data_IF_307168380802
#
_entry.id   IF_307168380802
#
_cell.length_a   1.000
_cell.length_b   1.000
_cell.length_c   1.000
_cell.angle_alpha   90.00
_cell.angle_beta   90.00
_cell.angle_gamma   90.00
#
_symmetry.space_group_name_H-M   'P 1'
#
loop_
_entity.id
_entity.type
_entity.pdbx_description
1 polymer ?
#
# COMPACT_ATOMS: atom_id res chain seq x y z
N UNK A 1 -11.52 11.61 -20.67
CA UNK A 1 -10.15 11.15 -20.72
C UNK A 1 -9.67 11.72 -19.92
N UNK A 2 -9.00 11.19 -18.52
CA UNK A 2 -8.01 11.47 -17.65
C UNK A 2 -6.61 11.90 -18.10
N UNK A 3 -6.49 13.58 -17.83
CA UNK A 3 -5.64 14.25 -17.97
C UNK A 3 -4.53 14.07 -17.09
N UNK A 4 -3.77 12.82 -17.32
CA UNK A 4 -2.68 11.71 -16.16
C UNK A 4 -1.50 13.26 -16.76
N UNK A 5 -1.42 14.38 -15.71
CA UNK A 5 -0.47 14.94 -15.56
C UNK A 5 0.30 14.57 -13.93
N UNK A 6 1.92 14.19 -14.28
CA UNK A 6 2.73 14.08 -13.35
C UNK A 6 2.82 15.24 -12.27
N UNK A 7 2.66 14.92 -10.90
CA UNK A 7 2.22 15.69 -9.79
C UNK A 7 3.66 16.16 -9.39
N UNK A 8 3.77 17.70 -9.64
CA UNK A 8 4.70 18.75 -8.95
C UNK A 8 5.45 18.11 -7.90
N UNK A 9 4.61 17.69 -7.01
CA UNK A 9 5.54 16.91 -5.92
C UNK A 9 6.13 15.70 -6.16
N UNK A 10 7.39 15.74 -5.65
CA UNK A 10 7.89 14.69 -5.96
C UNK A 10 8.09 13.11 -5.07
N UNK A 11 6.56 12.75 -5.20
CA UNK A 11 6.98 11.38 -4.25
C UNK A 11 7.29 10.43 -4.50
N UNK A 12 8.32 9.97 -5.37
CA UNK A 12 9.06 9.36 -5.54
C UNK A 12 10.30 9.43 -4.77
N UNK A 13 10.79 10.89 -4.93
CA UNK A 13 11.81 11.20 -4.30
C UNK A 13 11.72 11.52 -2.90
N UNK A 14 10.56 11.59 -2.22
CA UNK A 14 9.74 11.30 -1.21
C UNK A 14 9.91 9.79 -0.41
N UNK A 15 9.54 8.86 -1.46
CA UNK A 15 9.86 7.62 -1.27
C UNK A 15 11.19 6.47 -0.65
N UNK A 16 11.97 7.31 -1.93
CA UNK A 16 13.65 7.07 -2.08
C UNK A 16 14.00 7.17 -0.63
N UNK A 17 14.35 8.32 -0.26
CA UNK A 17 14.64 8.94 0.92
C UNK A 17 14.10 8.06 2.68
N UNK A 18 12.68 7.93 2.28
CA UNK A 18 12.47 7.41 3.60
C UNK A 18 12.69 5.74 3.60
N UNK A 19 13.08 5.01 2.52
CA UNK A 19 13.22 3.97 2.03
C UNK A 19 14.76 3.86 2.64
N UNK A 20 15.64 4.27 2.42
CA UNK A 20 17.22 4.51 2.52
C UNK A 20 17.02 4.93 4.32
N UNK A 21 15.96 5.39 4.70
CA UNK A 21 16.35 5.73 6.24
C UNK A 21 15.67 4.58 7.03
N UNK A 22 14.93 3.99 6.80
CA UNK A 22 14.19 2.56 7.34
C UNK A 22 14.85 1.20 7.07
N UNK A 23 14.99 1.16 6.27
CA UNK A 23 16.08 -0.42 5.70
C UNK A 23 17.43 -0.21 5.50
N UNK A 24 18.25 -1.42 6.40
CA UNK A 24 19.54 -1.52 5.97
C UNK A 24 19.91 -2.00 4.74
N UNK A 25 20.26 -1.10 3.85
CA UNK A 25 21.04 -0.81 2.51
C UNK A 25 22.00 -1.84 2.22
N UNK A 26 22.66 -2.12 3.29
CA UNK A 26 23.96 -3.29 3.22
C UNK A 26 23.39 -4.58 2.79
N UNK A 27 22.30 -5.08 3.85
CA UNK A 27 21.45 -6.36 3.73
C UNK A 27 20.80 -6.24 2.35
N UNK A 28 19.73 -5.34 2.15
CA UNK A 28 18.90 -4.87 1.05
C UNK A 28 19.86 -5.18 -0.36
N UNK A 29 20.93 -4.44 -0.65
CA UNK A 29 21.81 -4.55 -1.57
C UNK A 29 22.54 -5.81 -1.88
N UNK A 30 22.56 -6.75 -0.95
CA UNK A 30 23.33 -7.97 -1.08
C UNK A 30 22.12 -8.97 -1.78
N UNK A 31 21.22 -8.41 -1.43
CA UNK A 31 20.27 -9.47 -1.69
C UNK A 31 19.48 -9.26 -3.05
N UNK A 32 19.72 -8.31 -3.59
CA UNK A 32 19.61 -7.92 -4.72
C UNK A 32 20.86 -7.75 -5.75
N UNK A 33 21.96 -8.86 -5.31
CA UNK A 33 23.09 -8.81 -6.00
C UNK A 33 23.96 -7.07 -6.38
N UNK A 34 23.33 -6.21 -5.63
CA UNK A 34 24.14 -5.14 -6.03
C UNK A 34 25.01 -4.40 -4.77
N UNK A 35 25.88 -3.44 -5.08
CA UNK A 35 27.18 -2.75 -4.10
C UNK A 35 25.72 -1.88 -3.24
N UNK A 36 26.30 -2.13 -1.99
CA UNK A 36 25.38 -0.97 -1.15
C UNK A 36 25.65 0.27 -1.39
N UNK A 37 26.67 0.77 -1.88
CA UNK A 37 27.11 2.37 -2.48
C UNK A 37 26.28 2.75 -3.43
N UNK A 38 26.02 1.64 -4.51
CA UNK A 38 25.20 1.55 -5.78
C UNK A 38 23.31 1.96 -5.45
N UNK A 39 23.13 0.83 -4.56
CA UNK A 39 22.24 1.25 -3.91
C UNK A 39 22.12 3.03 -3.42
N UNK A 40 22.83 3.08 -2.60
CA UNK A 40 22.62 4.54 -1.62
C UNK A 40 22.72 5.49 -2.86
N UNK A 41 23.53 5.21 -3.98
CA UNK A 41 23.74 6.58 -4.80
C UNK A 41 22.09 6.25 -5.93
N UNK A 42 21.44 5.47 -5.81
CA UNK A 42 19.89 5.19 -6.73
C UNK A 42 19.21 5.66 -5.94
N UNK A 43 19.10 5.20 -4.34
CA UNK A 43 18.16 6.10 -3.36
C UNK A 43 18.08 7.72 -3.45
N UNK A 44 19.08 8.01 -4.14
CA UNK A 44 19.52 9.76 -4.04
C UNK A 44 18.99 10.60 -4.94
N UNK A 45 17.99 11.47 -4.62
CA UNK A 45 17.29 12.10 -5.80
C UNK A 45 18.81 12.78 -6.70
N UNK A 46 19.46 13.44 -5.88
CA UNK A 46 20.44 14.14 -5.98
C UNK A 46 21.49 13.77 -7.27
N UNK A 47 21.13 12.22 -7.34
CA UNK A 47 22.68 11.43 -8.19
C UNK A 47 21.92 11.23 -9.55
N UNK A 48 22.73 10.72 -10.32
CA UNK A 48 22.08 10.67 -12.10
C UNK A 48 22.20 9.57 -12.38
N UNK A 49 22.08 8.51 -11.31
CA UNK A 49 21.87 7.24 -11.49
C UNK A 49 20.44 6.53 -10.30
N UNK A 50 19.20 6.58 -11.38
CA UNK A 50 18.36 5.96 -11.01
C UNK A 50 17.86 4.44 -10.93
N UNK A 51 16.97 3.88 -9.85
CA UNK A 51 16.66 2.84 -10.32
C UNK A 51 15.52 2.19 -11.40
N UNK A 52 16.29 1.29 -11.54
CA UNK A 52 15.73 0.41 -12.99
C UNK A 52 14.41 -0.48 -12.50
N UNK A 53 13.39 -0.73 -13.19
CA UNK A 53 12.27 -1.82 -12.83
C UNK A 53 12.82 -2.87 -12.20
N UNK A 54 13.77 -3.81 -13.22
CA UNK A 54 13.93 -4.58 -12.58
C UNK A 54 14.80 -4.82 -10.91
N UNK A 55 15.88 -3.78 -10.40
CA UNK A 55 16.13 -3.40 -9.54
C UNK A 55 14.69 -2.94 -8.16
N UNK A 56 14.08 -2.21 -8.80
CA UNK A 56 12.60 -1.67 -7.60
C UNK A 56 11.76 -2.90 -7.52
N UNK A 57 11.91 -4.08 -8.18
CA UNK A 57 10.75 -5.29 -8.30
C UNK A 57 11.40 -6.23 -7.49
N UNK A 58 13.08 -6.57 -7.63
CA UNK A 58 13.88 -7.06 -6.90
C UNK A 58 13.94 -6.82 -4.86
N UNK A 59 14.07 -5.57 -4.84
CA UNK A 59 14.24 -4.69 -4.02
C UNK A 59 12.52 -4.70 -2.77
N UNK A 60 11.92 -4.33 -3.58
CA UNK A 60 10.15 -4.56 -3.13
C UNK A 60 10.25 -6.72 -2.82
N UNK A 61 10.23 -6.99 -3.69
CA UNK A 61 10.11 -8.79 -3.50
C UNK A 61 10.87 -9.28 -2.29
N UNK A 62 12.30 -8.73 -1.68
CA UNK A 62 12.61 -8.90 -1.16
C UNK A 62 12.43 -8.36 0.25
N UNK A 63 12.24 -6.86 0.39
CA UNK A 63 11.91 -6.15 1.07
C UNK A 63 10.46 -6.40 2.00
N UNK A 64 9.42 -6.98 0.68
CA UNK A 64 8.18 -7.11 1.15
C UNK A 64 7.66 -5.50 1.14
N UNK A 65 8.52 -4.32 1.24
CA UNK A 65 7.71 -2.99 1.45
C UNK A 65 7.35 -2.10 0.00
N UNK A 66 6.13 -2.03 0.08
CA UNK A 66 5.91 -1.33 -1.52
C UNK A 66 6.01 -0.14 -1.82
N UNK A 67 6.97 0.85 -0.92
CA UNK A 67 6.48 2.44 -0.61
C UNK A 67 6.99 3.04 -1.67
N UNK A 68 8.53 2.43 -2.34
CA UNK A 68 8.85 2.67 -3.53
C UNK A 68 7.90 2.63 -4.72
N UNK A 69 7.16 1.63 -4.63
CA UNK A 69 5.94 1.20 -5.93
C UNK A 69 4.72 2.27 -5.65
N UNK A 70 4.72 2.65 -4.43
CA UNK A 70 3.44 3.59 -3.80
C UNK A 70 4.19 5.24 -4.04
N UNK A 71 5.32 5.38 -4.04
CA UNK A 71 5.99 6.46 -4.68
C UNK A 71 6.12 6.52 -5.93
N UNK A 72 6.38 5.68 -6.60
CA UNK A 72 5.95 6.03 -7.92
C UNK A 72 4.36 5.99 -8.67
N UNK A 73 3.63 4.99 -7.91
CA UNK A 73 2.02 5.58 -8.08
C UNK A 73 1.75 6.77 -7.77
N UNK A 74 2.12 7.34 -6.86
CA UNK A 74 1.49 8.82 -6.18
C UNK A 74 2.36 9.30 -7.22
N UNK A 75 3.46 9.74 -7.90
CA UNK A 75 4.05 10.40 -8.75
C UNK A 75 3.29 10.84 -10.25
N UNK A 76 2.60 9.80 -10.29
CA UNK A 76 1.27 9.92 -11.86
C UNK A 76 -0.05 9.85 -10.91
N UNK A 77 -0.10 10.20 -9.78
CA UNK A 77 -1.83 10.32 -9.37
C UNK A 77 -2.40 9.14 -9.27
N UNK A 78 -2.14 8.02 -9.16
CA UNK A 78 -2.45 6.71 -9.44
C UNK A 78 -2.82 6.26 -7.36
N UNK A 79 -3.48 5.01 -7.02
CA UNK A 79 -3.88 4.89 -6.21
C UNK A 79 -2.77 3.88 -5.28
N UNK A 80 -2.44 3.74 -4.09
CA UNK A 80 -1.28 2.64 -3.80
C UNK A 80 -1.16 1.48 -4.02
N UNK A 81 -0.20 0.72 -4.29
CA UNK A 81 0.02 -0.48 -4.27
C UNK A 81 -0.71 -1.21 -3.31
N UNK A 82 -1.15 -2.11 -3.95
CA UNK A 82 -2.02 -3.63 -2.47
C UNK A 82 -1.25 -4.88 -2.95
N UNK A 83 -0.49 -4.60 -1.85
CA UNK A 83 0.41 -6.39 -2.14
C UNK A 83 -0.77 -7.05 -1.21
N UNK A 84 -0.77 -8.78 -2.23
CA UNK A 84 -1.69 -9.45 -2.47
C UNK A 84 -0.70 -11.05 -1.24
N UNK A 85 0.59 -10.67 -1.42
CA UNK A 85 1.47 -11.47 -0.74
C UNK A 85 0.86 -11.63 0.58
N UNK A 86 0.92 -10.48 1.49
CA UNK A 86 -0.05 -10.18 2.71
C UNK A 86 -1.12 -11.08 2.94
N UNK A 87 -1.95 -11.41 2.31
CA UNK A 87 -3.85 -11.46 2.15
C UNK A 87 -3.45 -12.84 2.14
N UNK A 88 -3.34 -13.34 3.65
CA UNK A 88 -3.33 -14.76 4.47
C UNK A 88 -4.70 -14.70 4.86
N UNK A 89 -5.47 -15.92 5.49
CA UNK A 89 -6.52 -15.99 6.33
C UNK A 89 -6.82 -15.25 7.75
N UNK A 90 -5.79 -15.48 8.12
CA UNK A 90 -5.51 -14.58 9.55
C UNK A 90 -5.09 -13.23 9.54
N UNK A 91 -5.12 -12.56 8.63
CA UNK A 91 -4.65 -11.17 8.62
C UNK A 91 -5.91 -10.62 8.15
N UNK A 92 -7.40 -10.98 8.16
CA UNK A 92 -8.31 -10.72 7.46
C UNK A 92 -8.95 -9.77 8.42
N UNK A 93 -8.94 -10.42 9.94
CA UNK A 93 -9.34 -9.32 10.71
C UNK A 93 -8.95 -8.12 11.35
N UNK A 94 -6.79 -8.55 10.87
CA UNK A 94 -6.10 -7.24 11.14
C UNK A 94 -7.02 -6.71 10.09
N UNK A 95 -6.63 -6.56 8.94
CA UNK A 95 -6.79 -5.79 8.03
C UNK A 95 -8.01 -4.91 8.28
N UNK A 96 -9.33 -5.27 8.90
CA UNK A 96 -10.55 -4.99 8.89
C UNK A 96 -10.19 -4.18 9.99
N UNK A 97 -9.52 -4.33 11.04
CA UNK A 97 -9.53 -3.82 12.23
C UNK A 97 -8.11 -2.08 12.11
N UNK A 98 -7.39 -2.73 10.78
CA UNK A 98 -6.30 -1.46 11.09
C UNK A 98 -6.85 -0.57 9.79
N UNK A 99 -7.57 -1.12 8.84
CA UNK A 99 -8.75 -0.19 8.01
C UNK A 99 -9.72 0.89 9.01
N UNK A 100 -10.48 0.38 9.43
CA UNK A 100 -10.94 0.82 10.64
C UNK A 100 -10.36 1.98 11.53
N UNK A 101 -9.11 1.51 11.84
CA UNK A 101 -8.18 2.63 12.61
C UNK A 101 -7.44 3.59 12.12
N UNK A 102 -6.95 3.65 10.52
CA UNK A 102 -6.71 4.44 9.74
C UNK A 102 -7.93 5.34 9.57
N UNK A 103 -9.27 4.91 9.02
CA UNK A 103 -10.48 5.84 8.60
C UNK A 103 -10.95 6.59 10.46
N UNK A 104 -10.46 5.90 11.14
CA UNK A 104 -10.80 6.62 12.00
C UNK A 104 -10.61 8.06 12.95
N UNK A 105 -8.75 7.72 12.53
CA UNK A 105 -8.01 8.54 12.77
C UNK A 105 -8.28 9.41 11.86
N UNK A 106 -7.89 9.22 10.79
CA UNK A 106 -8.57 10.68 9.65
C UNK A 106 -10.03 10.56 9.93
N UNK A 107 -11.16 10.25 10.40
CA UNK A 107 -12.62 11.20 10.85
C UNK A 107 -11.53 11.89 11.75
N UNK A 108 -11.40 11.55 12.53
CA UNK A 108 -10.58 12.64 14.45
C UNK A 108 -9.48 13.85 13.69
N UNK A 109 -9.33 13.81 12.99
CA UNK A 109 -8.58 14.96 11.79
C UNK A 109 -9.57 15.45 11.34
N UNK A 110 -10.36 15.08 10.25
CA UNK A 110 -11.85 15.56 9.66
C UNK A 110 -12.36 16.70 10.40
N UNK A 111 -12.71 16.36 11.72
CA UNK A 111 -13.39 17.11 12.69
C UNK A 111 -12.36 18.12 13.73
N UNK A 112 -11.16 18.14 13.32
CA UNK A 112 -10.29 19.05 14.01
C UNK A 112 -10.60 20.28 13.45
N UNK A 113 -10.23 21.32 14.15
CA UNK A 113 -11.06 22.81 14.03
C UNK A 113 -9.31 23.23 13.62
N UNK A 114 -8.61 23.07 13.97
CA UNK A 114 -7.47 23.88 13.84
C UNK A 114 -6.53 23.71 12.45
N UNK A 115 -5.71 24.52 11.96
CA UNK A 115 -5.19 25.21 10.71
C UNK A 115 -4.34 23.80 10.35
N UNK A 116 -4.99 23.74 8.88
CA UNK A 116 -4.52 22.68 7.75
C UNK A 116 -2.95 22.66 7.39
N UNK A 117 -2.06 21.78 8.52
CA UNK A 117 -0.81 22.26 8.10
C UNK A 117 -0.21 21.47 6.97
N UNK A 118 1.02 21.05 6.41
CA UNK A 118 1.55 20.52 5.43
C UNK A 118 1.73 18.85 5.76
N UNK A 119 2.53 19.05 7.43
CA UNK A 119 2.38 17.25 8.28
C UNK A 119 1.50 16.89 8.38
N UNK A 120 0.25 17.60 8.95
CA UNK A 120 -1.23 16.95 8.97
C UNK A 120 -1.90 16.53 7.67
N UNK A 121 -1.37 17.46 6.80
CA UNK A 121 -2.07 16.74 5.08
C UNK A 121 -0.95 15.76 4.85
N UNK A 122 0.31 15.69 4.85
CA UNK A 122 1.00 14.22 4.78
C UNK A 122 0.38 12.73 5.96
N UNK A 123 0.37 13.32 7.08
CA UNK A 123 -0.19 12.14 7.84
C UNK A 123 -1.67 11.76 7.13
N UNK A 124 -2.61 12.41 6.89
CA UNK A 124 -3.98 12.19 6.55
C UNK A 124 -3.58 11.29 5.43
N UNK A 125 -2.77 11.89 4.36
CA UNK A 125 -3.12 10.71 3.02
C UNK A 125 -2.21 9.78 3.12
N UNK A 126 -1.16 9.57 3.92
CA UNK A 126 -0.66 8.11 4.38
C UNK A 126 -1.81 7.28 5.14
N UNK A 127 -2.48 7.85 5.94
CA UNK A 127 -3.61 6.86 6.73
C UNK A 127 -4.72 6.56 5.75
N UNK A 128 -4.84 7.60 4.97
CA UNK A 128 -5.86 7.33 3.61
C UNK A 128 -5.20 6.04 2.56
N UNK A 129 -3.77 5.71 2.69
CA UNK A 129 -2.98 4.80 1.58
C UNK A 129 -3.03 3.55 2.30
N UNK A 130 -2.81 3.53 3.72
CA UNK A 130 -2.97 2.62 5.13
C UNK A 130 -4.68 1.66 4.34
N UNK A 131 -5.25 2.66 4.90
CA UNK A 131 -6.94 2.25 4.86
C UNK A 131 -7.17 1.49 3.84
N UNK A 132 -6.68 2.28 2.54
CA UNK A 132 -6.87 1.59 1.51
C UNK A 132 -6.56 0.01 1.15
N UNK A 133 -5.29 -0.12 1.56
CA UNK A 133 -4.02 -0.86 1.33
C UNK A 133 -5.26 -2.34 2.31
N UNK A 134 -5.13 -1.32 3.05
CA UNK A 134 -5.80 -2.30 4.37
C UNK A 134 -7.01 -3.32 3.87
N UNK A 135 -8.15 -2.47 2.99
CA UNK A 135 -9.30 -2.66 2.43
C UNK A 135 -8.88 -3.39 1.73
N UNK A 136 -7.94 -3.07 0.11
CA UNK A 136 -8.09 -4.25 -0.77
C UNK A 136 -7.22 -5.56 -0.30
N UNK A 137 -6.27 -5.65 0.76
CA UNK A 137 -6.09 -7.07 0.90
C UNK A 137 -7.45 -7.68 1.37
N UNK A 138 -8.28 -7.01 2.33
CA UNK A 138 -9.55 -7.57 2.84
C UNK A 138 -10.44 -8.41 1.64
N UNK A 139 -10.99 -7.27 0.66
CA UNK A 139 -11.11 -7.77 -0.27
C UNK A 139 -10.90 -8.94 -1.14
N UNK A 140 -9.59 -9.04 -1.28
CA UNK A 140 -8.72 -10.02 -2.05
C UNK A 140 -9.23 -11.19 -1.13
N UNK A 141 -8.68 -11.47 0.41
CA UNK A 141 -8.92 -12.72 1.06
C UNK A 141 -10.78 -13.14 1.49
N UNK A 142 -11.66 -11.85 0.62
CA UNK A 142 -12.61 -11.98 1.11
C UNK A 142 -13.35 -13.10 -0.02
N UNK A 143 -12.78 -12.44 -1.23
CA UNK A 143 -12.58 -13.28 -2.71
C UNK A 143 -12.02 -14.40 -3.12
N UNK A 144 -10.80 -14.82 -2.40
CA UNK A 144 -10.15 -16.00 -2.69
C UNK A 144 -10.87 -17.19 -1.47
N UNK A 145 -11.30 -16.54 -0.52
CA UNK A 145 -12.50 -17.73 0.14
C UNK A 145 -13.51 -18.49 -0.76
N UNK A 146 -14.35 -17.48 -1.67
CA UNK A 146 -15.30 -17.53 -2.14
C UNK A 146 -15.39 -18.74 -3.49
N UNK A 147 -13.92 -18.28 -3.99
CA UNK A 147 -13.28 -19.01 -5.05
C UNK A 147 -12.39 -20.01 -4.48
N UNK A 148 -12.09 -20.60 -3.02
CA UNK A 148 -11.36 -22.04 -2.49
C UNK A 148 -12.64 -22.71 -2.26
N UNK A 149 -14.06 -22.18 -2.01
CA UNK A 149 -15.30 -22.79 -1.17
C UNK A 149 -16.37 -22.59 -1.98
N UNK A 150 -16.88 -22.89 -3.49
CA UNK A 150 -17.78 -22.85 -4.01
C UNK A 150 -18.94 -22.82 -3.88
N UNK A 151 -18.18 -24.33 -3.52
CA UNK A 151 -20.56 -25.27 -3.26
C UNK A 151 -20.63 -24.80 -1.74
N UNK A 152 -19.86 -24.40 -0.99
CA UNK A 152 -20.30 -23.54 0.50
C UNK A 152 -20.68 -22.39 0.61
N UNK A 153 -20.51 -21.44 -0.83
CA UNK A 153 -20.58 -20.01 -0.73
C UNK A 153 -21.81 -19.96 -1.28
N UNK A 154 -22.21 -21.10 -2.55
CA UNK A 154 -23.38 -21.34 -2.60
C UNK A 154 -24.98 -21.69 -1.73
N UNK A 155 -24.30 -22.58 -1.05
CA UNK A 155 -25.29 -22.82 0.44
C UNK A 155 -25.77 -22.10 1.28
N UNK A 156 -24.62 -21.19 1.11
CA UNK A 156 -25.01 -19.97 2.02
C UNK A 156 -26.01 -19.12 1.47
N UNK A 157 -25.62 -18.98 0.11
CA UNK A 157 -26.35 -17.72 -0.47
C UNK A 157 -27.61 -17.98 -0.47
N UNK A 158 -28.06 -19.59 -1.02
CA UNK A 158 -29.56 -20.26 -0.66
C UNK A 158 -29.98 -19.63 0.59
N UNK A 159 -29.57 -20.02 1.67
CA UNK A 159 -30.12 -19.95 3.07
C UNK A 159 -30.52 -18.48 3.40
N UNK A 160 -29.46 -17.28 3.13
CA UNK A 160 -29.60 -16.09 3.18
C UNK A 160 -30.57 -15.43 2.70
N UNK A 161 -31.07 -15.53 1.22
CA UNK A 161 -31.78 -15.19 0.28
C UNK A 161 -33.04 -16.05 0.26
N UNK A 162 -33.19 -17.26 1.16
CA UNK A 162 -34.63 -17.76 1.68
C UNK A 162 -34.85 -17.14 3.15
N UNK A 163 -33.67 -16.64 3.76
CA UNK A 163 -34.43 -16.62 4.86
C UNK A 163 -34.96 -14.35 5.11
N UNK A 164 -34.55 -13.83 3.99
CA UNK A 164 -34.91 -12.84 3.75
C UNK A 164 -36.39 -12.21 2.84
N UNK A 165 -36.70 -13.65 2.19
CA UNK A 165 -37.78 -13.84 1.51
C UNK A 165 -38.91 -14.57 2.67
N UNK A 166 -39.07 -14.59 3.59
CA UNK A 166 -39.62 -15.31 4.71
C UNK A 166 -40.40 -13.96 5.92
N UNK A 167 -39.85 -12.71 5.76
CA UNK A 167 -40.30 -11.62 6.50
C UNK A 167 -41.04 -10.78 5.43
#
# INVERSE_FOLDING_TARGET
MFDYQTSKHAHFDAACRAFATEHNLEDVAAAVGMRPQILRNKLNPAQPHRLTCDELLAITDYTEDARLLDGMLGQINCLPSVPVNNATEANMQLCALSATASVGAIAGEAVSTGHMTAARRTQILDRARDAIRSLSVLAYTVESRIHSAPVLAAAVDLVTTNATGLM
#
